data_IF_285728695597
#
_entry.id   IF_285728695597
#
_cell.length_a   1.000
_cell.length_b   1.000
_cell.length_c   1.000
_cell.angle_alpha   90.00
_cell.angle_beta   90.00
_cell.angle_gamma   90.00
#
_symmetry.space_group_name_H-M   'P 1'
#
loop_
_entity.id
_entity.type
_entity.pdbx_description
1 polymer ?
#
# COMPACT_ATOMS: atom_id res chain seq x y z
N UNK A 1 -54.14 -22.37 -65.75
CA UNK A 1 -54.24 -23.53 -65.54
C UNK A 1 -53.52 -24.26 -63.94
N UNK A 2 -54.19 -24.76 -63.25
CA UNK A 2 -53.88 -25.36 -61.66
C UNK A 2 -52.67 -24.86 -60.97
N UNK A 3 -53.19 -24.54 -59.57
CA UNK A 3 -53.15 -25.20 -58.05
C UNK A 3 -52.20 -26.28 -57.79
N UNK A 4 -51.28 -26.09 -56.90
CA UNK A 4 -51.73 -26.02 -55.65
C UNK A 4 -50.65 -25.77 -54.44
N UNK A 5 -51.49 -24.93 -53.03
CA UNK A 5 -50.31 -24.85 -51.75
C UNK A 5 -49.87 -26.06 -51.22
N UNK A 6 -48.68 -25.92 -50.47
CA UNK A 6 -48.64 -26.51 -49.31
C UNK A 6 -47.81 -25.74 -48.03
N UNK A 7 -48.24 -25.68 -46.98
CA UNK A 7 -47.75 -25.02 -46.13
C UNK A 7 -46.35 -26.57 -45.22
N UNK A 8 -46.05 -25.66 -44.51
CA UNK A 8 -45.36 -26.59 -43.35
C UNK A 8 -44.78 -25.18 -42.48
N UNK A 9 -44.34 -25.05 -40.79
CA UNK A 9 -44.00 -24.48 -39.93
C UNK A 9 -42.61 -25.11 -39.09
N UNK A 10 -42.14 -24.28 -38.68
CA UNK A 10 -41.20 -24.43 -36.95
C UNK A 10 -39.91 -23.86 -37.16
N UNK A 11 -39.88 -22.84 -36.05
CA UNK A 11 -39.17 -22.94 -34.93
C UNK A 11 -37.33 -23.09 -34.90
N UNK A 12 -36.96 -21.37 -34.05
CA UNK A 12 -35.90 -21.28 -33.14
C UNK A 12 -34.17 -21.31 -33.71
N UNK A 13 -33.85 -20.31 -32.97
CA UNK A 13 -32.16 -20.70 -32.54
C UNK A 13 -31.40 -19.88 -32.93
N UNK A 14 -31.15 -18.43 -31.66
CA UNK A 14 -30.34 -17.42 -31.99
C UNK A 14 -29.39 -17.94 -31.68
N UNK A 15 -28.03 -18.85 -32.16
CA UNK A 15 -27.02 -18.90 -31.42
C UNK A 15 -25.88 -17.70 -31.16
N UNK A 16 -25.80 -16.52 -30.37
CA UNK A 16 -24.73 -15.57 -31.20
C UNK A 16 -23.96 -16.52 -29.27
N UNK A 17 -22.87 -17.12 -29.10
CA UNK A 17 -22.71 -17.40 -28.51
C UNK A 17 -21.72 -15.97 -27.64
N UNK A 18 -22.73 -15.74 -26.83
CA UNK A 18 -21.98 -14.71 -25.62
C UNK A 18 -21.21 -15.73 -24.69
N UNK A 19 -19.74 -15.79 -24.91
CA UNK A 19 -18.35 -15.99 -23.57
C UNK A 19 -18.81 -15.04 -22.58
N UNK A 20 -19.51 -15.35 -22.10
CA UNK A 20 -19.49 -14.23 -20.29
C UNK A 20 -18.22 -15.04 -19.53
N UNK A 21 -17.14 -14.08 -19.99
CA UNK A 21 -15.98 -14.50 -19.11
C UNK A 21 -16.12 -13.77 -17.60
N UNK A 22 -16.48 -15.12 -16.72
CA UNK A 22 -16.09 -14.03 -15.34
C UNK A 22 -14.96 -13.70 -15.09
N UNK A 23 -14.17 -12.41 -14.69
CA UNK A 23 -13.07 -12.36 -14.06
C UNK A 23 -12.52 -13.22 -12.80
N UNK A 24 -11.85 -14.38 -13.26
CA UNK A 24 -11.54 -15.28 -12.23
C UNK A 24 -10.63 -13.82 -10.95
N UNK A 25 -10.67 -14.17 -9.80
CA UNK A 25 -10.06 -12.78 -9.30
C UNK A 25 -8.71 -13.55 -9.00
N UNK A 26 -7.71 -12.97 -9.11
CA UNK A 26 -6.47 -13.07 -8.61
C UNK A 26 -6.03 -13.09 -7.39
N UNK A 27 -6.14 -14.28 -6.61
CA UNK A 27 -5.99 -14.50 -5.32
C UNK A 27 -4.33 -14.14 -5.01
N UNK A 28 -4.06 -12.98 -4.44
CA UNK A 28 -2.94 -12.75 -3.68
C UNK A 28 -2.13 -13.82 -3.06
N UNK A 29 -0.78 -14.20 -3.74
CA UNK A 29 0.33 -15.26 -3.34
C UNK A 29 0.13 -15.14 -1.43
N UNK A 30 -0.56 -16.29 -0.57
CA UNK A 30 -0.59 -16.11 0.75
C UNK A 30 0.82 -16.97 0.99
N UNK A 31 2.04 -16.21 1.36
CA UNK A 31 3.32 -17.02 1.94
C UNK A 31 2.97 -18.13 2.72
N UNK A 32 2.87 -19.38 2.79
CA UNK A 32 2.67 -20.27 3.47
C UNK A 32 3.17 -20.24 4.95
N UNK A 33 2.23 -20.10 5.54
CA UNK A 33 3.31 -19.90 7.29
C UNK A 33 3.40 -18.52 8.07
N UNK A 34 3.11 -17.13 7.23
CA UNK A 34 2.22 -16.64 7.96
C UNK A 34 1.37 -15.75 7.88
N UNK A 35 0.94 -15.15 9.14
CA UNK A 35 1.98 -14.12 9.98
C UNK A 35 2.20 -15.07 10.94
N UNK A 36 3.35 -14.56 11.60
CA UNK A 36 4.15 -14.98 12.94
C UNK A 36 4.65 -14.20 13.67
N UNK A 37 5.15 -14.63 15.34
CA UNK A 37 5.52 -14.26 16.04
C UNK A 37 4.50 -13.26 16.71
N UNK A 38 3.11 -13.36 16.87
CA UNK A 38 2.60 -12.98 17.33
C UNK A 38 1.92 -11.38 16.56
N UNK A 39 2.54 -11.34 15.08
CA UNK A 39 1.66 -10.40 13.99
C UNK A 39 -0.02 -10.81 13.75
N UNK A 40 -0.19 -9.58 13.71
CA UNK A 40 -1.79 -9.77 13.11
C UNK A 40 -1.90 -10.17 11.93
N UNK A 41 -2.63 -10.48 11.20
CA UNK A 41 -3.36 -10.88 10.34
C UNK A 41 -3.97 -9.92 9.34
N UNK A 42 -3.04 -9.53 8.05
CA UNK A 42 -3.73 -8.81 6.90
C UNK A 42 -4.99 -9.49 6.15
N UNK A 43 -6.18 -9.45 6.74
CA UNK A 43 -7.62 -10.18 6.52
C UNK A 43 -7.74 -9.73 4.80
N UNK A 44 -7.62 -8.53 4.42
CA UNK A 44 -7.80 -8.08 2.90
C UNK A 44 -6.58 -7.29 2.23
N UNK A 45 -5.77 -8.76 1.74
CA UNK A 45 -4.71 -8.15 1.29
C UNK A 45 -4.85 -7.41 -0.17
N UNK A 46 -3.55 -6.38 -0.41
CA UNK A 46 -3.41 -5.92 -1.44
C UNK A 46 -2.66 -6.91 -2.54
N UNK A 47 -3.22 -7.29 -3.68
CA UNK A 47 -2.65 -8.10 -3.93
C UNK A 47 -2.05 -7.49 -5.50
N UNK A 48 -2.55 -6.20 -5.97
CA UNK A 48 -2.04 -5.97 -6.68
C UNK A 48 -1.38 -4.50 -6.70
N UNK A 49 0.09 -4.80 -6.17
CA UNK A 49 1.26 -4.21 -5.66
C UNK A 49 2.36 -3.96 -7.23
N UNK A 50 2.60 -4.60 -7.98
CA UNK A 50 3.51 -4.71 -8.70
C UNK A 50 4.03 -3.09 -9.44
N UNK A 51 3.08 -2.07 -10.04
CA UNK A 51 3.52 -0.98 -10.04
C UNK A 51 3.47 0.10 -9.05
N UNK A 52 3.41 0.25 -7.54
CA UNK A 52 3.78 0.49 -6.76
C UNK A 52 4.95 0.04 -6.47
N UNK A 53 5.46 -1.12 -6.64
CA UNK A 53 7.18 -1.51 -6.36
C UNK A 53 8.07 -0.90 -7.33
N UNK A 54 7.54 -0.84 -8.39
CA UNK A 54 8.37 -0.50 -9.75
C UNK A 54 8.05 0.86 -9.48
N UNK A 55 7.24 1.90 -9.24
CA UNK A 55 7.02 3.26 -8.97
C UNK A 55 6.41 3.76 -8.27
N UNK A 56 6.60 3.80 -6.80
CA UNK A 56 5.62 4.41 -5.76
C UNK A 56 5.81 5.61 -5.81
N UNK A 57 6.39 6.58 -6.40
CA UNK A 57 5.78 7.65 -6.77
C UNK A 57 4.35 8.10 -7.29
N UNK A 58 3.99 7.16 -7.88
CA UNK A 58 3.21 7.15 -9.19
C UNK A 58 1.59 6.59 -7.77
N UNK A 59 1.83 5.86 -6.45
CA UNK A 59 1.05 6.27 -5.20
C UNK A 59 0.69 7.20 -4.78
N UNK A 60 1.13 8.26 -4.99
CA UNK A 60 0.23 9.41 -4.37
C UNK A 60 0.72 10.18 -5.12
N UNK A 61 -0.25 11.55 -6.04
CA UNK A 61 -0.16 12.10 -6.68
C UNK A 61 0.40 13.65 -5.88
N UNK A 62 1.10 14.99 -5.88
CA UNK A 62 1.54 15.84 -6.24
C UNK A 62 0.68 16.56 -5.59
N UNK A 63 -0.79 16.61 -5.83
CA UNK A 63 -1.77 17.35 -4.89
C UNK A 63 -2.22 16.84 -3.76
N UNK A 64 -2.14 15.29 -4.28
CA UNK A 64 -2.53 14.40 -2.65
C UNK A 64 -1.99 14.84 -1.88
N UNK A 65 -0.29 14.68 -1.86
CA UNK A 65 0.77 14.72 -0.86
C UNK A 65 1.19 15.95 -0.39
N UNK A 66 0.44 17.17 -1.28
CA UNK A 66 0.56 18.66 -0.61
C UNK A 66 -0.36 18.94 -0.12
N UNK A 67 -1.83 18.00 -0.27
CA UNK A 67 -2.75 18.80 1.24
C UNK A 67 -2.41 18.37 2.55
N UNK A 68 -1.54 17.06 2.35
CA UNK A 68 -0.85 16.24 3.92
C UNK A 68 -0.39 17.55 4.40
N UNK A 69 0.76 17.27 3.42
CA UNK A 69 2.10 17.95 4.23
C UNK A 69 2.74 19.03 3.57
N UNK A 70 1.92 20.07 2.84
CA UNK A 70 1.82 21.21 2.11
C UNK A 70 3.24 21.44 0.66
N UNK A 71 3.75 22.08 0.49
CA UNK A 71 3.82 22.47 -0.79
C UNK A 71 5.22 21.39 -1.30
N UNK A 72 5.06 20.60 -2.05
CA UNK A 72 5.83 20.16 -2.54
C UNK A 72 6.85 20.72 -3.60
N UNK A 73 8.46 20.83 -3.15
CA UNK A 73 9.50 21.64 -4.32
C UNK A 73 9.73 20.31 -5.63
N UNK A 74 9.86 18.90 -5.35
CA UNK A 74 10.26 17.91 -5.89
C UNK A 74 9.82 16.65 -5.22
N UNK A 75 9.64 15.39 -6.10
CA UNK A 75 9.61 14.39 -5.33
C UNK A 75 10.74 13.34 -6.43
N UNK A 76 11.11 12.24 -5.59
CA UNK A 76 12.37 11.16 -6.00
C UNK A 76 12.14 10.37 -6.17
N UNK A 77 12.14 9.39 -6.84
CA UNK A 77 12.26 7.92 -6.98
C UNK A 77 13.71 7.35 -6.14
N UNK A 78 13.69 6.79 -5.23
CA UNK A 78 14.39 6.50 -4.39
C UNK A 78 14.78 4.38 -4.16
N UNK A 79 16.07 4.10 -5.16
CA UNK A 79 16.16 2.98 -5.54
C UNK A 79 16.87 2.47 -4.27
N UNK A 80 16.08 1.83 -3.63
CA UNK A 80 16.98 1.16 -1.94
C UNK A 80 17.22 -0.45 -2.09
N UNK A 81 17.94 -1.16 -1.45
CA UNK A 81 18.02 -2.51 -1.20
C UNK A 81 16.65 -3.40 -0.70
N UNK A 82 16.50 -2.65 -0.18
CA UNK A 82 15.38 -3.37 0.22
C UNK A 82 13.32 -3.05 -0.56
N UNK A 83 13.65 -2.07 -1.59
CA UNK A 83 12.43 -1.88 -1.94
C UNK A 83 12.38 -0.08 -2.32
N UNK A 84 11.62 -0.09 -3.88
CA UNK A 84 11.91 1.28 -4.14
C UNK A 84 10.97 2.13 -3.33
N UNK A 85 11.44 2.97 -2.90
CA UNK A 85 10.70 4.42 -2.41
C UNK A 85 10.25 5.81 -2.92
N UNK A 86 9.44 6.42 -3.05
CA UNK A 86 9.52 7.74 -3.10
C UNK A 86 9.52 8.76 -1.84
N UNK A 87 10.12 9.48 -2.26
CA UNK A 87 10.72 10.60 -1.30
C UNK A 87 9.76 12.52 -1.63
N UNK A 88 9.28 12.75 -0.67
CA UNK A 88 8.42 14.18 -1.31
C UNK A 88 9.57 15.09 -0.57
N UNK A 89 10.45 15.66 -1.82
CA UNK A 89 11.03 16.66 -0.55
C UNK A 89 9.80 18.42 -0.55
N UNK A 90 9.64 18.84 0.79
CA UNK A 90 8.86 20.33 0.61
C UNK A 90 9.45 21.49 0.46
N UNK A 91 9.02 22.59 0.43
CA UNK A 91 9.24 23.67 0.10
C UNK A 91 10.11 24.14 1.30
N UNK A 92 9.51 24.34 2.28
CA UNK A 92 10.01 25.19 3.32
C UNK A 92 10.84 23.98 4.01
N UNK A 93 11.64 24.36 4.64
CA UNK A 93 13.34 23.74 5.28
C UNK A 93 13.48 22.41 5.07
N UNK A 94 14.43 21.24 5.22
CA UNK A 94 14.52 19.87 4.85
C UNK A 94 13.08 19.41 5.68
N UNK A 95 12.52 19.14 4.60
CA UNK A 95 10.96 18.67 5.39
C UNK A 95 10.99 17.22 4.18
N UNK A 96 11.12 15.93 4.53
CA UNK A 96 10.69 14.65 3.75
C UNK A 96 9.81 14.14 4.29
N UNK A 97 9.01 13.38 3.43
CA UNK A 97 8.31 12.17 3.53
C UNK A 97 8.37 10.99 2.81
N UNK A 98 9.25 9.89 2.95
CA UNK A 98 9.78 8.54 2.04
C UNK A 98 8.48 7.70 2.24
N UNK A 99 8.04 7.02 1.19
CA UNK A 99 7.08 5.79 1.26
C UNK A 99 7.42 4.89 0.22
N UNK A 100 7.46 3.57 0.65
CA UNK A 100 7.33 2.59 -0.38
C UNK A 100 7.28 1.35 0.22
N UNK A 101 7.05 0.00 -0.64
CA UNK A 101 6.77 -0.91 -0.19
C UNK A 101 7.94 -1.59 -0.28
N UNK A 102 8.11 -2.29 0.75
CA UNK A 102 9.34 -3.38 1.43
C UNK A 102 9.66 -4.60 0.46
N UNK A 103 9.81 -4.70 -0.50
CA UNK A 103 10.37 -5.69 -1.52
C UNK A 103 10.78 -6.62 -1.16
N UNK A 104 12.11 -6.48 -0.10
CA UNK A 104 13.19 -7.28 -0.13
C UNK A 104 12.65 -7.59 1.46
N UNK A 105 11.50 -7.33 2.49
CA UNK A 105 10.87 -8.04 3.54
C UNK A 105 9.99 -8.75 2.55
N UNK A 106 10.38 -10.52 3.04
CA UNK A 106 9.19 -11.29 2.55
C UNK A 106 8.17 -11.82 3.47
N UNK A 107 8.64 -11.24 5.35
CA UNK A 107 7.76 -11.68 6.21
C UNK A 107 6.21 -10.78 6.28
N UNK A 108 6.72 -9.48 5.79
CA UNK A 108 5.50 -8.43 6.28
C UNK A 108 5.71 -8.05 7.67
N UNK A 109 4.61 -7.87 8.37
CA UNK A 109 4.52 -7.64 9.73
C UNK A 109 5.32 -8.37 11.07
N UNK A 110 5.72 -9.44 10.13
CA UNK A 110 6.02 -10.65 11.24
C UNK A 110 7.63 -10.34 11.38
N UNK A 111 8.31 -10.04 10.36
CA UNK A 111 9.28 -9.54 10.32
C UNK A 111 9.56 -8.16 11.67
N UNK A 112 8.95 -7.32 12.11
CA UNK A 112 9.10 -6.44 12.97
C UNK A 112 8.83 -6.88 14.36
N UNK A 113 7.88 -7.65 14.49
CA UNK A 113 7.48 -8.30 15.90
C UNK A 113 8.36 -9.51 16.12
N UNK A 114 9.20 -10.46 15.44
CA UNK A 114 10.73 -11.04 15.55
C UNK A 114 11.35 -10.43 16.22
N UNK A 115 11.75 -9.02 15.36
CA UNK A 115 13.06 -8.32 15.92
C UNK A 115 12.61 -7.70 17.01
N UNK A 116 11.22 -7.14 17.46
CA UNK A 116 10.94 -6.61 19.19
C UNK A 116 10.80 -7.70 19.52
N UNK A 117 10.54 -9.44 19.64
CA UNK A 117 11.00 -10.23 20.47
C UNK A 117 12.20 -10.56 21.05
N UNK A 118 13.07 -10.32 19.78
CA UNK A 118 14.45 -10.68 20.19
C UNK A 118 15.21 -9.11 20.78
N UNK A 119 14.74 -7.85 20.98
CA UNK A 119 15.42 -6.39 21.79
C UNK A 119 16.27 -5.96 20.59
N UNK A 120 15.56 -6.07 18.96
CA UNK A 120 16.35 -5.09 17.52
C UNK A 120 15.52 -4.20 17.55
N UNK A 121 14.71 -3.59 18.32
CA UNK A 121 14.03 -2.50 18.42
C UNK A 121 14.15 -1.34 19.62
N UNK A 122 14.24 -0.38 19.37
CA UNK A 122 14.44 1.14 20.10
C UNK A 122 12.90 1.26 20.32
N UNK A 123 11.66 1.56 19.43
CA UNK A 123 10.84 1.85 19.44
C UNK A 123 9.58 0.43 18.58
N UNK A 124 8.89 0.24 19.21
CA UNK A 124 7.56 -0.61 18.83
C UNK A 124 6.10 -0.49 19.41
N UNK A 125 5.72 -0.17 18.69
CA UNK A 125 4.37 0.72 19.03
C UNK A 125 3.19 -0.06 17.62
N UNK A 126 2.53 -1.29 17.92
CA UNK A 126 1.28 -1.54 17.51
C UNK A 126 0.17 -0.26 17.59
N UNK A 127 0.03 -0.27 16.47
CA UNK A 127 -1.11 1.37 16.40
C UNK A 127 -2.93 0.64 15.56
N UNK A 128 -3.83 1.68 15.96
CA UNK A 128 -4.92 1.23 15.30
C UNK A 128 -4.68 1.18 13.72
N UNK A 129 -5.37 0.18 13.24
CA UNK A 129 -5.30 -0.11 12.10
C UNK A 129 -5.42 1.12 10.67
N UNK A 130 -4.69 1.14 9.78
CA UNK A 130 -4.95 1.94 8.67
C UNK A 130 -5.99 1.68 7.74
N UNK A 131 -6.63 2.45 7.39
CA UNK A 131 -8.04 1.78 6.59
C UNK A 131 -8.30 0.30 6.78
N UNK A 132 -8.44 -0.18 8.25
CA UNK A 132 -8.78 -1.51 8.20
C UNK A 132 -7.30 -2.51 7.95
N UNK A 133 -6.09 -2.24 7.78
CA UNK A 133 -4.10 -2.63 7.64
C UNK A 133 -4.08 -2.61 8.62
N UNK A 134 -3.26 -3.89 9.47
CA UNK A 134 -2.50 -3.61 10.87
C UNK A 134 -1.19 -2.77 10.79
N UNK A 135 -0.90 -2.14 11.64
CA UNK A 135 0.00 -1.10 11.86
C UNK A 135 0.62 -0.92 12.68
N UNK A 136 2.11 -1.04 12.57
CA UNK A 136 2.83 -0.67 13.38
C UNK A 136 4.23 0.29 13.53
N UNK A 137 4.20 1.56 14.71
CA UNK A 137 5.01 1.97 14.66
C UNK A 137 6.15 1.95 14.71
N UNK A 138 7.58 1.89 14.48
CA UNK A 138 8.71 1.71 15.10
C UNK A 138 10.21 1.89 14.41
N UNK A 139 10.96 1.70 15.84
CA UNK A 139 12.70 2.45 15.32
C UNK A 139 13.37 1.50 15.96
N UNK A 140 14.59 1.64 15.04
CA UNK A 140 16.00 0.60 15.17
C UNK A 140 17.09 1.71 15.78
N UNK A 141 16.66 2.65 16.09
CA UNK A 141 17.58 4.08 16.48
C UNK A 141 16.69 5.15 15.62
N UNK A 142 17.23 6.50 15.57
CA UNK A 142 16.76 7.79 15.12
C UNK A 142 15.14 8.16 15.50
N UNK A 143 14.43 7.61 15.84
CA UNK A 143 13.57 8.05 16.73
C UNK A 143 13.76 9.31 17.25
N UNK A 144 13.03 10.70 17.52
CA UNK A 144 12.82 11.97 17.90
C UNK A 144 11.84 12.89 17.32
N UNK A 145 11.85 14.00 17.95
CA UNK A 145 11.35 15.15 17.33
C UNK A 145 11.09 15.48 15.31
N UNK A 146 10.46 14.99 14.85
CA UNK A 146 10.08 15.27 13.75
C UNK A 146 10.27 14.07 13.09
N UNK A 147 10.48 12.88 13.84
CA UNK A 147 10.71 11.70 12.64
C UNK A 147 9.63 10.74 13.40
N UNK A 148 9.63 9.71 12.70
CA UNK A 148 8.30 8.76 12.96
C UNK A 148 8.28 7.98 11.36
N UNK A 149 8.70 6.56 11.97
CA UNK A 149 8.41 5.10 10.84
C UNK A 149 7.17 4.79 10.91
N UNK A 150 6.43 4.16 10.31
CA UNK A 150 4.99 3.97 10.19
C UNK A 150 5.57 2.54 8.97
N UNK A 151 5.12 1.28 9.33
CA UNK A 151 4.71 0.03 9.15
C UNK A 151 3.47 -0.23 8.81
N UNK A 152 3.08 -0.69 7.20
CA UNK A 152 1.56 -1.48 7.14
C UNK A 152 1.50 -2.08 7.02
N UNK A 153 1.28 -3.64 7.36
CA UNK A 153 0.95 -5.10 6.87
C UNK A 153 0.13 -5.00 5.49
N UNK A 154 0.33 -4.57 4.40
CA UNK A 154 -0.70 -4.46 3.15
C UNK A 154 -1.07 -6.03 2.51
N UNK A 155 -0.14 -6.96 2.66
CA UNK A 155 -0.26 -8.64 2.76
C UNK A 155 0.78 -9.42 4.25
N UNK A 156 0.10 -10.42 4.70
CA UNK A 156 1.39 -11.29 5.22
C UNK A 156 2.34 -10.99 4.98
N UNK A 157 3.17 -11.59 3.83
CA UNK A 157 4.54 -11.22 3.64
C UNK A 157 5.20 -9.42 3.04
N UNK A 158 4.58 -8.52 3.03
CA UNK A 158 4.49 -7.48 2.38
C UNK A 158 3.90 -5.84 3.28
N UNK A 159 5.20 -5.58 3.54
CA UNK A 159 4.74 -4.25 4.36
C UNK A 159 4.57 -2.94 3.14
N UNK A 160 4.29 -1.82 3.39
CA UNK A 160 4.00 -0.32 3.32
C UNK A 160 4.82 0.18 4.26
N UNK A 161 5.73 1.38 4.45
CA UNK A 161 6.20 2.42 4.78
C UNK A 161 6.19 3.36 4.82
N UNK A 162 6.41 4.38 5.84
CA UNK A 162 6.16 5.76 5.53
C UNK A 162 7.50 6.78 7.01
N UNK A 163 7.76 7.28 6.32
CA UNK A 163 9.14 7.81 6.76
C UNK A 163 9.18 9.25 7.26
N UNK A 164 7.72 10.37 7.84
CA UNK A 164 8.33 11.65 7.93
C UNK A 164 9.85 11.90 8.46
N UNK A 165 10.52 13.19 7.70
CA UNK A 165 11.22 13.61 8.77
C UNK A 165 11.22 15.06 8.72
N UNK A 166 10.72 15.66 9.76
CA UNK A 166 10.31 16.87 9.68
C UNK A 166 11.36 17.70 10.90
N UNK A 167 11.74 19.39 10.40
CA UNK A 167 12.49 20.17 10.70
C UNK A 167 11.32 21.02 11.86
N UNK A 168 11.41 21.73 12.73
CA UNK A 168 10.73 22.20 13.90
C UNK A 168 9.82 23.40 13.23
N UNK A 169 10.04 23.92 11.89
CA UNK A 169 9.60 24.70 11.03
C UNK A 169 8.23 24.11 10.73
N UNK A 170 7.80 22.81 10.39
CA UNK A 170 6.64 22.10 9.98
C UNK A 170 5.73 22.21 10.77
N UNK A 171 4.54 21.79 10.26
CA UNK A 171 3.59 22.02 11.12
C UNK A 171 2.95 20.82 11.95
N UNK A 172 3.20 19.27 11.07
CA UNK A 172 3.53 18.36 11.65
C UNK A 172 4.56 18.20 12.25
N UNK A 173 5.86 19.06 12.93
CA UNK A 173 6.72 18.39 13.64
C UNK A 173 6.46 17.67 14.94
N UNK A 174 5.64 18.56 15.89
CA UNK A 174 5.15 18.09 17.40
C UNK A 174 4.39 16.48 16.87
N UNK A 175 3.67 16.16 15.67
CA UNK A 175 2.99 14.80 15.23
C UNK A 175 3.51 14.43 14.04
N UNK A 176 4.62 14.16 13.88
CA UNK A 176 5.03 13.35 12.18
C UNK A 176 4.53 12.03 12.45
N UNK A 177 3.80 11.09 13.32
CA UNK A 177 3.53 10.02 13.25
C UNK A 177 1.88 10.33 12.66
N UNK A 178 1.01 11.29 12.95
CA UNK A 178 -0.31 11.73 12.55
C UNK A 178 -0.07 11.94 11.22
N UNK A 179 0.73 12.75 10.86
CA UNK A 179 1.26 12.86 9.02
C UNK A 179 1.66 11.87 8.57
N UNK A 180 2.31 10.67 9.26
CA UNK A 180 2.70 9.13 8.46
C UNK A 180 1.46 8.25 8.30
N UNK A 181 0.46 8.83 9.27
CA UNK A 181 -0.79 7.87 8.79
C UNK A 181 -1.68 8.69 8.09
N UNK A 182 -1.61 9.70 7.88
CA UNK A 182 -2.57 10.19 6.73
C UNK A 182 -2.07 9.81 5.11
N UNK A 183 -0.71 9.83 5.30
CA UNK A 183 0.13 9.77 4.03
C UNK A 183 0.06 8.16 3.79
N UNK A 184 -0.12 7.19 4.80
CA UNK A 184 -0.39 5.89 4.44
C UNK A 184 -2.26 5.29 3.89
N UNK A 185 -2.90 6.70 4.86
CA UNK A 185 -4.03 6.34 4.56
C UNK A 185 -4.51 6.64 2.87
N UNK A 186 -3.88 7.79 2.57
CA UNK A 186 -3.92 7.94 1.25
C UNK A 186 -3.20 6.74 -0.01
N UNK A 187 -1.56 6.66 0.48
CA UNK A 187 -1.41 5.36 -0.05
C UNK A 187 -2.08 3.91 -0.78
N UNK A 188 -3.04 3.30 0.95
CA UNK A 188 -3.43 2.32 0.70
C UNK A 188 -4.89 2.15 -0.54
N UNK A 189 -5.16 3.44 0.05
CA UNK A 189 -6.63 3.80 -0.72
C UNK A 189 -6.47 3.82 -2.38
N UNK A 190 -5.18 4.06 -2.55
CA UNK A 190 -4.99 4.38 -3.71
C UNK A 190 -4.57 2.87 -4.33
N UNK A 191 -3.37 2.35 -3.55
CA UNK A 191 -3.30 0.97 -4.18
C UNK A 191 -4.68 -0.27 -3.74
N UNK A 192 -5.61 0.38 -3.55
CA UNK A 192 -6.56 -0.67 -3.46
C UNK A 192 -7.64 -0.31 -4.98
N UNK A 193 -7.08 0.80 -5.55
CA UNK A 193 -7.79 1.28 -6.71
C UNK A 193 -6.64 1.02 -7.76
N UNK A 194 -5.64 0.51 -7.85
CA UNK A 194 -4.67 -0.16 -9.20
C UNK A 194 -5.20 -0.87 -9.70
#
# INVERSE_FOLDING_TARGET
MTIAALASVALLGGCSDQKTGTPTPTSAPSSTGLPTDGAPAVTDPIANTAAAEADPCSTISNPEIESIGGKVKRSELEQLTMGNACAWVFQESPNTVSAGLVTGNKDGLSALYAQHATGGLTTFKPVDPVNGYPAVIYANGGEGKGNCTLAIGVRNDLVYNVIPRLSSGHPSFSDPCGMAVKVAEAAIKNLKGA
#
